data_IF_638695859074
#
_entry.id   IF_638695859074
#
_cell.length_a   1.000
_cell.length_b   1.000
_cell.length_c   1.000
_cell.angle_alpha   90.00
_cell.angle_beta   90.00
_cell.angle_gamma   90.00
#
_symmetry.space_group_name_H-M   'P 1'
#
loop_
_entity.id
_entity.type
_entity.pdbx_description
1 polymer ?
#
# COMPACT_ATOMS: atom_id res chain seq x y z
N UNK A 1 -25.20 14.98 -23.82
CA UNK A 1 -23.84 15.65 -23.63
C UNK A 1 -23.67 14.44 -22.41
N UNK A 2 -24.06 13.98 -21.78
CA UNK A 2 -23.74 13.24 -20.59
C UNK A 2 -23.66 11.40 -20.91
N UNK A 3 -23.85 11.18 -22.04
CA UNK A 3 -23.57 10.09 -22.56
C UNK A 3 -22.64 9.57 -23.19
N UNK A 4 -22.02 10.89 -24.18
CA UNK A 4 -20.61 10.82 -24.58
C UNK A 4 -18.90 10.50 -23.71
N UNK A 5 -19.52 11.36 -22.58
CA UNK A 5 -18.33 11.43 -21.32
C UNK A 5 -18.32 10.48 -20.87
N UNK A 6 -19.61 10.01 -20.49
CA UNK A 6 -19.69 8.39 -19.92
C UNK A 6 -19.49 6.94 -20.22
N UNK A 7 -19.09 6.89 -21.30
CA UNK A 7 -18.59 5.56 -21.84
C UNK A 7 -16.84 5.27 -21.55
N UNK A 8 -15.91 6.20 -21.61
CA UNK A 8 -14.91 6.29 -21.13
C UNK A 8 -14.52 6.14 -19.77
N UNK A 9 -16.02 6.51 -18.88
CA UNK A 9 -15.64 6.86 -17.88
C UNK A 9 -16.40 5.72 -17.07
N UNK A 10 -17.95 5.29 -17.81
CA UNK A 10 -18.33 4.41 -16.76
C UNK A 10 -17.32 3.08 -17.29
N UNK A 11 -16.56 2.81 -18.68
CA UNK A 11 -15.72 1.51 -18.40
C UNK A 11 -14.69 1.37 -17.97
N UNK A 12 -13.55 2.45 -17.54
CA UNK A 12 -12.96 2.73 -16.11
C UNK A 12 -13.54 1.98 -14.66
N UNK A 13 -14.76 2.73 -14.65
CA UNK A 13 -15.48 2.74 -13.16
C UNK A 13 -15.70 1.29 -13.48
N UNK A 14 -16.31 0.92 -14.48
CA UNK A 14 -16.97 -1.18 -14.63
C UNK A 14 -15.54 -1.59 -13.76
N UNK A 15 -14.38 -1.22 -14.72
CA UNK A 15 -13.04 -2.68 -14.39
C UNK A 15 -12.72 -1.98 -13.43
N UNK A 16 -12.65 -0.67 -12.08
CA UNK A 16 -12.22 -0.70 -10.69
C UNK A 16 -13.45 -1.68 -10.53
N UNK A 17 -14.72 -1.59 -10.67
CA UNK A 17 -15.94 -2.38 -9.87
C UNK A 17 -15.59 -3.72 -9.95
N UNK A 18 -15.42 -4.39 -10.76
CA UNK A 18 -14.71 -5.82 -11.23
C UNK A 18 -13.64 -6.13 -10.61
N UNK A 19 -12.55 -5.39 -10.08
CA UNK A 19 -11.62 -5.63 -9.25
C UNK A 19 -11.52 -5.30 -8.36
N UNK A 20 -12.16 -4.48 -7.73
CA UNK A 20 -11.83 -3.84 -6.32
C UNK A 20 -12.81 -3.91 -5.44
N UNK A 21 -12.25 -4.56 -4.10
CA UNK A 21 -13.20 -4.57 -3.20
C UNK A 21 -14.07 -3.89 -2.71
N UNK A 22 -14.28 -2.39 -2.60
CA UNK A 22 -14.84 -1.41 -2.04
C UNK A 22 -15.30 -0.73 -2.97
N UNK A 23 -15.21 -1.18 -5.19
CA UNK A 23 -15.63 -0.51 -6.25
C UNK A 23 -17.15 -1.07 -6.61
N UNK A 24 -17.72 -2.43 -5.75
CA UNK A 24 -19.36 -2.73 -6.03
C UNK A 24 -20.41 -1.31 -6.10
N UNK A 25 -20.41 -0.67 -4.89
CA UNK A 25 -21.36 0.68 -4.38
C UNK A 25 -20.38 2.10 -5.03
N UNK A 26 -19.61 2.27 -5.49
CA UNK A 26 -19.25 3.74 -5.78
C UNK A 26 -19.95 4.11 -6.54
N UNK A 27 -20.35 3.54 -7.61
CA UNK A 27 -20.79 4.13 -9.05
C UNK A 27 -22.42 4.13 -9.52
N UNK A 28 -22.99 2.58 -8.26
CA UNK A 28 -24.30 1.80 -8.39
C UNK A 28 -25.66 3.08 -7.76
N UNK A 29 -24.44 3.87 -7.31
CA UNK A 29 -26.18 4.86 -6.53
C UNK A 29 -26.48 5.94 -7.36
N UNK A 30 -25.78 6.31 -8.48
CA UNK A 30 -25.75 7.54 -9.81
C UNK A 30 -26.01 6.59 -11.15
N UNK A 31 -26.89 5.48 -11.23
CA UNK A 31 -27.20 4.63 -12.37
C UNK A 31 -28.45 4.69 -12.17
N UNK A 32 -29.03 4.91 -13.18
CA UNK A 32 -30.63 4.97 -13.61
C UNK A 32 -31.02 3.08 -13.57
N UNK A 33 -30.20 2.66 -14.46
CA UNK A 33 -30.69 0.85 -14.59
C UNK A 33 -29.19 -0.16 -14.18
N UNK A 34 -28.79 -0.11 -12.58
CA UNK A 34 -28.08 -0.84 -11.89
C UNK A 34 -27.53 -2.08 -12.56
N UNK A 35 -28.84 -3.25 -12.38
CA UNK A 35 -29.20 -4.19 -12.52
C UNK A 35 -28.48 -4.56 -14.24
N UNK A 36 -28.87 -3.33 -15.53
CA UNK A 36 -28.69 -3.72 -16.61
C UNK A 36 -27.09 -3.40 -16.93
N UNK A 37 -26.77 -2.20 -16.06
CA UNK A 37 -25.13 -1.80 -16.00
C UNK A 37 -24.22 -3.24 -15.57
N UNK A 38 -24.56 -4.21 -14.47
CA UNK A 38 -24.08 -5.16 -13.97
C UNK A 38 -23.93 -6.68 -14.89
N UNK A 39 -24.94 -6.29 -15.44
CA UNK A 39 -25.05 -7.74 -16.47
C UNK A 39 -24.13 -7.61 -17.82
N UNK A 40 -24.71 -5.97 -18.47
CA UNK A 40 -24.00 -5.60 -19.79
C UNK A 40 -22.35 -5.44 -19.49
N UNK A 41 -21.95 -4.90 -18.73
CA UNK A 41 -20.71 -4.37 -18.61
C UNK A 41 -20.05 -5.21 -17.29
N UNK A 42 -20.29 -4.92 -16.14
CA UNK A 42 -19.43 -5.45 -15.12
C UNK A 42 -19.54 -7.06 -14.98
N UNK A 43 -20.20 -7.95 -15.42
CA UNK A 43 -19.94 -9.31 -15.21
C UNK A 43 -18.97 -9.75 -16.49
N UNK A 44 -19.48 -9.32 -18.21
CA UNK A 44 -18.45 -9.63 -18.60
C UNK A 44 -17.04 -9.18 -18.53
N UNK A 45 -16.82 -8.05 -17.88
CA UNK A 45 -15.49 -7.28 -17.27
C UNK A 45 -15.21 -8.64 -16.00
N UNK A 46 -15.60 -8.72 -15.51
CA UNK A 46 -15.18 -9.79 -14.89
C UNK A 46 -14.97 -11.27 -14.70
N UNK A 47 -15.93 -12.33 -16.00
CA UNK A 47 -15.71 -12.84 -17.00
C UNK A 47 -14.59 -13.05 -17.69
N UNK A 48 -13.65 -11.71 -18.36
CA UNK A 48 -12.57 -11.79 -19.39
C UNK A 48 -11.33 -12.30 -18.48
N UNK A 49 -10.67 -12.86 -19.05
CA UNK A 49 -9.28 -13.72 -18.39
C UNK A 49 -8.42 -12.24 -18.89
N UNK A 50 -8.21 -11.22 -18.42
CA UNK A 50 -7.30 -10.49 -18.64
C UNK A 50 -6.33 -10.43 -17.47
N UNK A 51 -5.35 -9.77 -17.78
CA UNK A 51 -3.90 -9.52 -16.90
C UNK A 51 -4.76 -8.37 -15.76
N UNK A 52 -4.36 -8.79 -14.55
CA UNK A 52 -4.49 -7.50 -13.12
C UNK A 52 -3.36 -7.37 -12.54
N UNK A 53 -3.22 -6.24 -12.83
CA UNK A 53 -1.87 -5.91 -12.24
C UNK A 53 -2.10 -5.74 -10.39
N UNK A 54 -1.08 -6.32 -10.06
CA UNK A 54 -0.97 -6.70 -8.25
C UNK A 54 0.24 -5.80 -7.57
N UNK A 55 0.28 -5.43 -6.70
CA UNK A 55 1.05 -5.38 -5.21
C UNK A 55 0.78 -6.84 -4.86
N UNK A 56 2.96 -7.83 -4.76
CA UNK A 56 2.99 -9.09 -4.41
C UNK A 56 2.66 -8.79 -2.50
N UNK A 57 1.70 -9.76 -2.45
CA UNK A 57 1.32 -10.09 -0.85
C UNK A 57 0.47 -8.74 -0.27
N UNK A 58 -0.47 -7.88 -1.32
CA UNK A 58 -1.04 -6.90 -1.02
C UNK A 58 -2.40 -7.61 -0.95
N UNK A 59 -3.45 -6.65 0.26
CA UNK A 59 -4.55 -7.22 0.16
C UNK A 59 -5.39 -7.87 -1.18
N UNK A 60 -5.08 -6.77 -2.49
CA UNK A 60 -5.51 -6.60 -3.55
C UNK A 60 -5.18 -7.92 -4.61
N UNK A 61 -3.54 -8.49 -4.44
CA UNK A 61 -3.29 -9.82 -4.47
C UNK A 61 -4.50 -11.27 -3.92
N UNK A 62 -4.30 -11.13 -2.35
CA UNK A 62 -5.85 -11.86 -2.00
C UNK A 62 -7.16 -12.09 -2.81
N UNK A 63 -7.48 -10.56 -2.74
CA UNK A 63 -8.82 -10.84 -3.39
C UNK A 63 -9.04 -11.42 -4.68
N UNK A 64 -7.99 -10.96 -5.24
CA UNK A 64 -8.23 -11.39 -6.94
C UNK A 64 -7.69 -12.69 -6.81
N UNK A 65 -7.27 -13.58 -6.19
CA UNK A 65 -6.68 -14.99 -6.19
C UNK A 65 -8.09 -14.89 -5.50
N UNK A 66 -8.75 -15.03 -4.54
CA UNK A 66 -10.03 -15.58 -4.42
C UNK A 66 -11.56 -15.14 -5.09
N UNK A 67 -11.24 -14.12 -5.25
CA UNK A 67 -12.71 -13.47 -6.18
C UNK A 67 -12.83 -14.10 -7.91
N UNK A 68 -11.64 -14.04 -8.41
CA UNK A 68 -11.10 -14.01 -9.65
C UNK A 68 -9.59 -15.08 -10.20
N UNK A 69 -10.13 -16.14 -9.95
CA UNK A 69 -8.91 -17.08 -10.10
C UNK A 69 -8.83 -17.06 -11.21
N UNK A 70 -9.37 -17.09 -12.38
CA UNK A 70 -9.15 -17.44 -13.80
C UNK A 70 -8.51 -16.11 -14.57
N UNK A 71 -7.97 -15.18 -13.48
CA UNK A 71 -7.55 -14.12 -14.07
C UNK A 71 -6.17 -14.14 -14.19
N UNK A 72 -5.38 -13.66 -14.97
CA UNK A 72 -3.81 -13.57 -14.47
C UNK A 72 -3.12 -12.23 -13.71
N UNK A 73 -2.41 -12.87 -13.05
CA UNK A 73 -1.53 -11.70 -12.14
C UNK A 73 -0.34 -11.12 -13.05
N UNK A 74 0.06 -9.60 -13.18
CA UNK A 74 1.17 -9.18 -13.27
C UNK A 74 1.47 -8.11 -11.56
N UNK A 75 2.52 -9.18 -11.39
CA UNK A 75 3.29 -8.02 -10.11
C UNK A 75 3.72 -6.87 -10.42
N UNK A 76 3.44 -5.89 -9.92
CA UNK A 76 3.83 -4.65 -9.79
C UNK A 76 4.30 -4.20 -8.63
N UNK A 77 5.43 -3.08 -8.77
CA UNK A 77 5.69 -2.19 -7.28
C UNK A 77 4.64 -1.61 -6.51
N UNK A 78 5.27 -0.95 -5.49
CA UNK A 78 3.82 -0.33 -4.73
C UNK A 78 4.32 1.19 -5.01
N UNK A 79 5.32 1.38 -5.72
CA UNK A 79 6.38 3.03 -5.91
C UNK A 79 6.83 3.32 -4.49
N UNK A 80 6.55 2.84 -3.43
CA UNK A 80 7.27 3.23 -2.30
C UNK A 80 8.97 3.55 -2.60
N UNK A 81 9.63 2.59 -3.31
CA UNK A 81 11.05 2.55 -3.58
C UNK A 81 11.38 3.35 -4.42
N UNK A 82 10.32 3.93 -5.35
CA UNK A 82 10.67 5.35 -6.43
C UNK A 82 11.06 6.44 -5.81
N UNK A 83 10.19 6.67 -4.77
CA UNK A 83 10.59 7.86 -3.39
C UNK A 83 11.86 8.67 -3.60
N UNK A 84 12.03 9.53 -3.89
CA UNK A 84 13.55 10.30 -3.82
C UNK A 84 14.03 11.00 -2.39
N UNK A 85 12.70 11.34 -1.42
CA UNK A 85 13.17 12.00 -0.27
C UNK A 85 12.48 10.95 0.87
N UNK A 86 12.75 11.51 2.02
CA UNK A 86 12.10 10.70 3.32
C UNK A 86 10.89 11.42 3.63
N UNK A 87 10.48 12.80 3.25
CA UNK A 87 9.26 12.64 3.54
C UNK A 87 8.35 12.72 2.38
N UNK A 88 8.70 12.49 1.41
CA UNK A 88 7.96 11.55 0.19
C UNK A 88 7.47 9.91 0.47
N UNK A 89 8.47 9.41 1.07
CA UNK A 89 8.33 8.19 1.20
C UNK A 89 7.57 7.88 3.09
N UNK A 90 7.30 9.21 3.71
CA UNK A 90 6.16 8.92 4.90
C UNK A 90 5.06 9.63 4.52
N UNK A 91 4.80 10.41 3.26
CA UNK A 91 3.46 10.65 3.02
C UNK A 91 3.26 9.76 2.32
N UNK A 92 4.06 8.49 1.33
CA UNK A 92 3.91 7.46 0.64
C UNK A 92 3.22 6.13 1.18
N UNK A 93 3.61 6.18 2.69
CA UNK A 93 3.03 4.91 3.04
C UNK A 93 1.49 4.86 3.77
N UNK A 94 0.71 6.23 3.03
CA UNK A 94 -0.34 6.23 3.45
C UNK A 94 -1.31 5.83 2.27
N UNK A 95 -0.48 5.85 1.35
CA UNK A 95 -1.15 5.14 -0.64
C UNK A 95 -0.93 3.57 -0.20
N UNK A 96 0.02 3.21 0.24
CA UNK A 96 0.47 1.60 0.01
C UNK A 96 0.19 0.77 1.62
N UNK A 97 -0.23 1.56 2.41
CA UNK A 97 -0.56 1.12 3.51
C UNK A 97 -1.91 -0.44 3.14
N UNK A 98 -1.95 -1.36 3.86
CA UNK A 98 -2.38 -2.46 3.43
C UNK A 98 -3.30 -2.83 4.60
N UNK A 99 -4.67 -2.65 4.99
CA UNK A 99 -5.68 -2.83 5.95
C UNK A 99 -5.84 -4.13 6.41
N UNK A 100 -5.91 -5.11 5.69
CA UNK A 100 -6.30 -6.20 5.59
C UNK A 100 -4.79 -6.79 6.22
N UNK A 101 -3.43 -6.41 5.56
CA UNK A 101 -2.68 -7.24 6.02
C UNK A 101 -1.52 -6.45 7.78
N UNK A 102 -2.49 -5.41 7.95
CA UNK A 102 -2.17 -5.14 9.59
C UNK A 102 -3.08 -5.19 10.38
N UNK A 103 -4.56 -6.64 10.10
CA UNK A 103 -5.23 -6.56 11.29
C UNK A 103 -4.45 -7.82 12.53
N UNK A 104 -4.57 -7.08 14.03
CA UNK A 104 -4.15 -7.83 14.90
C UNK A 104 -3.06 -6.89 15.42
N UNK A 105 -2.15 -6.15 14.64
CA UNK A 105 -1.30 -5.22 14.59
C UNK A 105 -1.52 -3.85 15.68
N UNK A 106 -1.25 -3.73 16.82
CA UNK A 106 -1.21 -2.61 17.44
C UNK A 106 -0.01 -1.93 17.72
N UNK A 107 0.54 -1.55 17.29
CA UNK A 107 2.21 -0.69 17.51
C UNK A 107 2.15 0.68 16.93
N UNK A 108 3.43 1.37 17.56
CA UNK A 108 3.32 2.64 17.79
C UNK A 108 5.31 2.82 17.37
N UNK A 109 5.36 3.28 15.99
CA UNK A 109 6.98 3.17 15.44
C UNK A 109 7.33 4.66 15.57
N UNK A 110 8.70 4.92 16.50
CA UNK A 110 9.34 5.87 15.73
C UNK A 110 10.60 6.04 15.41
N UNK A 111 10.64 6.37 14.27
CA UNK A 111 11.63 7.07 12.92
C UNK A 111 12.67 8.31 13.11
N UNK A 112 13.68 7.79 13.42
CA UNK A 112 14.99 8.94 13.04
C UNK A 112 15.93 8.98 11.81
N UNK A 113 15.72 9.75 10.68
CA UNK A 113 16.40 9.76 9.48
C UNK A 113 17.34 10.73 9.92
N UNK A 114 18.84 10.47 9.87
CA UNK A 114 19.69 11.19 9.61
C UNK A 114 20.87 11.33 8.12
N UNK A 115 21.63 12.59 8.21
CA UNK A 115 22.17 12.78 7.24
C UNK A 115 21.89 13.64 6.25
N UNK A 116 21.78 12.94 4.85
CA UNK A 116 20.99 14.30 3.77
C UNK A 116 19.01 15.32 4.61
N UNK A 117 19.00 14.22 4.58
CA UNK A 117 17.45 14.62 4.93
C UNK A 117 17.38 14.22 6.76
N UNK A 118 17.20 15.19 7.76
CA UNK A 118 16.82 14.93 9.20
C UNK A 118 15.43 15.18 9.17
N UNK A 119 14.86 13.86 10.20
CA UNK A 119 13.12 14.03 9.84
C UNK A 119 13.10 12.79 11.13
N UNK A 120 12.40 13.19 11.65
CA UNK A 120 11.61 12.56 12.83
C UNK A 120 10.38 12.39 12.49
N UNK A 121 9.46 11.21 12.80
CA UNK A 121 8.48 10.83 12.43
C UNK A 121 7.75 9.74 13.11
N UNK A 122 6.67 9.78 13.57
CA UNK A 122 5.55 8.79 14.44
C UNK A 122 5.02 8.22 13.59
N UNK A 123 4.72 6.42 13.14
CA UNK A 123 4.06 5.77 12.41
C UNK A 123 3.43 5.12 13.42
N UNK A 124 2.04 5.28 13.46
CA UNK A 124 0.73 4.37 14.47
C UNK A 124 0.26 3.80 13.47
N UNK A 125 0.23 2.34 13.81
CA UNK A 125 -0.63 1.09 13.70
C UNK A 125 -1.52 0.29 14.63
N UNK A 126 -3.13 1.45 14.53
CA UNK A 126 -3.85 0.28 15.53
C UNK A 126 -5.49 0.32 14.68
N UNK A 127 -5.64 -0.68 15.17
CA UNK A 127 -7.56 -0.77 15.02
C UNK A 127 -7.38 -0.55 13.02
N UNK A 128 -6.45 -1.40 12.17
CA UNK A 128 -6.20 -1.42 10.71
C UNK A 128 -5.97 0.37 10.34
N UNK A 129 -5.93 0.82 10.94
CA UNK A 129 -5.21 2.50 10.66
C UNK A 129 -3.90 2.54 11.03
N UNK A 130 -3.69 3.45 9.45
CA UNK A 130 -2.40 4.24 9.79
C UNK A 130 -2.69 5.53 10.07
N UNK A 131 -1.82 5.90 11.12
CA UNK A 131 -1.28 7.46 11.10
C UNK A 131 -0.08 7.47 11.20
N UNK A 132 0.12 8.56 10.56
CA UNK A 132 1.80 9.05 10.35
C UNK A 132 1.89 11.06 10.61
N UNK A 133 2.71 11.28 11.53
CA UNK A 133 3.10 12.21 12.21
C UNK A 133 4.11 12.62 11.90
N UNK A 134 4.40 14.01 12.27
CA UNK A 134 6.04 15.02 12.47
C UNK A 134 5.90 14.34 14.16
N UNK A 135 7.51 14.09 14.02
CA UNK A 135 8.18 14.19 15.53
C UNK A 135 7.98 13.10 15.95
N UNK A 136 8.48 13.03 17.45
CA UNK A 136 7.97 11.41 18.31
C UNK A 136 7.33 11.56 19.13
N UNK A 137 6.26 11.21 19.09
CA UNK A 137 4.85 11.48 19.63
C UNK A 137 4.59 10.42 20.72
N UNK A 138 4.66 10.10 21.86
CA UNK A 138 4.24 9.04 23.18
C UNK A 138 5.45 7.85 22.89
N UNK A 139 5.20 7.23 23.35
CA UNK A 139 5.53 5.62 23.83
C UNK A 139 5.82 4.68 22.22
N UNK A 140 7.31 4.64 21.99
CA UNK A 140 7.01 3.72 20.78
C UNK A 140 7.50 2.48 21.24
N UNK A 141 6.87 1.61 20.75
CA UNK A 141 7.31 0.38 20.75
C UNK A 141 8.22 -0.52 19.39
N UNK A 142 9.02 0.19 18.96
CA UNK A 142 9.80 0.36 17.87
C UNK A 142 10.20 1.58 17.70
N UNK A 143 11.73 1.65 17.96
CA UNK A 143 12.55 2.55 16.98
C UNK A 143 14.02 2.45 16.53
N UNK A 144 13.28 3.13 15.06
CA UNK A 144 14.38 3.04 13.86
C UNK A 144 14.99 4.30 13.45
N UNK A 145 16.55 4.10 13.52
CA UNK A 145 17.41 5.13 13.73
C UNK A 145 18.07 4.57 12.39
N UNK A 146 17.65 5.88 11.01
CA UNK A 146 18.74 5.41 10.03
C UNK A 146 19.42 6.43 8.88
N UNK A 147 20.52 6.44 8.58
CA UNK A 147 20.94 7.38 7.56
C UNK A 147 20.49 7.22 6.31
N UNK A 148 19.50 8.82 5.99
CA UNK A 148 18.68 9.09 5.05
C UNK A 148 18.68 8.45 3.28
N UNK A 149 19.95 8.38 2.85
CA UNK A 149 20.60 7.79 1.68
C UNK A 149 20.72 6.31 1.87
N UNK A 150 20.80 6.03 3.16
CA UNK A 150 20.74 4.62 3.32
C UNK A 150 19.79 3.59 3.15
N UNK A 151 18.41 4.24 4.00
CA UNK A 151 17.08 3.93 3.61
C UNK A 151 16.25 4.04 2.40
N UNK A 152 16.44 5.31 1.68
CA UNK A 152 16.26 5.34 0.00
C UNK A 152 17.49 4.03 -0.32
N UNK A 153 17.88 4.03 -0.13
CA UNK A 153 18.80 2.79 -1.27
C UNK A 153 18.52 1.42 -1.00
N UNK A 154 18.09 0.81 0.55
CA UNK A 154 17.56 0.30 0.88
C UNK A 154 15.99 -0.06 0.63
N UNK A 155 15.36 0.89 0.06
CA UNK A 155 13.63 0.70 -0.05
C UNK A 155 14.01 0.38 -1.91
N UNK A 156 14.82 0.67 -3.00
CA UNK A 156 15.39 0.33 -3.84
C UNK A 156 15.88 -0.79 -3.72
N UNK A 157 16.15 -1.27 -2.72
CA UNK A 157 16.70 -2.86 -3.06
C UNK A 157 18.71 -2.83 -3.45
N UNK A 158 18.42 -1.54 -3.43
CA UNK A 158 20.53 -1.56 -3.75
C UNK A 158 21.40 -1.38 -2.20
N UNK A 159 20.82 -1.89 -1.02
CA UNK A 159 21.49 -2.03 0.14
C UNK A 159 21.02 -3.12 0.11
N UNK A 160 21.67 -4.01 1.28
CA UNK A 160 21.16 -5.16 2.41
C UNK A 160 21.44 -4.13 3.57
N UNK A 161 20.28 -4.82 3.98
CA UNK A 161 19.57 -4.58 5.62
C UNK A 161 20.65 -4.95 6.26
N UNK A 162 21.29 -6.39 6.53
CA UNK A 162 22.31 -7.19 7.04
C UNK A 162 23.36 -6.22 7.16
N UNK A 163 23.86 -5.74 6.12
CA UNK A 163 25.42 -4.73 6.67
C UNK A 163 25.40 -3.26 6.68
N UNK A 164 23.62 -2.52 6.63
CA UNK A 164 23.13 -1.46 7.20
C UNK A 164 23.37 -1.11 8.18
N UNK A 165 22.72 -2.27 9.06
CA UNK A 165 22.60 -2.77 10.07
C UNK A 165 24.34 -2.88 10.98
N UNK A 166 24.88 -3.81 10.49
CA UNK A 166 26.59 -3.93 10.88
C UNK A 166 27.04 -2.62 11.04
N UNK A 167 27.38 -1.90 9.98
CA UNK A 167 27.55 -0.28 9.77
C UNK A 167 27.01 0.32 10.75
N UNK A 168 26.20 0.26 11.45
CA UNK A 168 25.24 0.81 12.46
C UNK A 168 24.71 2.04 11.01
N UNK A 169 24.58 2.16 9.99
CA UNK A 169 23.81 2.73 9.25
C UNK A 169 22.39 2.86 9.47
N UNK A 170 21.81 1.35 9.82
CA UNK A 170 20.44 1.39 10.48
C UNK A 170 20.52 0.88 11.79
N UNK A 171 20.18 1.23 12.55
CA UNK A 171 19.59 0.57 14.37
C UNK A 171 18.27 0.32 14.64
N UNK A 172 18.11 -0.17 15.26
CA UNK A 172 16.59 -0.79 15.44
C UNK A 172 16.75 -1.51 17.05
N UNK A 173 15.78 -0.42 17.79
CA UNK A 173 15.90 -1.09 19.06
C UNK A 173 13.90 -1.30 19.43
N UNK A 174 13.95 -2.34 20.26
CA UNK A 174 12.37 -2.98 20.38
C UNK A 174 12.60 -4.04 19.75
N UNK A 175 11.39 -4.52 19.62
CA UNK A 175 11.64 -6.10 19.38
C UNK A 175 11.47 -6.18 17.39
N UNK A 176 12.47 -7.41 16.65
CA UNK A 176 12.67 -7.37 15.42
C UNK A 176 11.03 -7.66 14.80
N UNK A 177 10.72 -8.23 15.44
CA UNK A 177 8.73 -8.91 15.10
C UNK A 177 7.86 -7.60 14.46
N UNK A 178 8.13 -6.98 15.16
CA UNK A 178 7.52 -5.01 14.60
C UNK A 178 7.87 -5.27 13.69
N UNK A 179 9.28 -4.72 13.04
CA UNK A 179 9.78 -4.29 11.69
C UNK A 179 9.53 -5.72 10.51
N UNK A 180 9.13 -6.57 10.81
CA UNK A 180 8.56 -7.82 9.74
C UNK A 180 7.20 -7.42 9.79
N UNK A 181 6.50 -7.07 11.08
CA UNK A 181 5.00 -6.85 10.75
C UNK A 181 4.38 -5.39 10.25
N UNK A 182 5.58 -4.46 10.37
CA UNK A 182 5.53 -3.42 9.68
C UNK A 182 5.63 -3.63 7.96
N UNK A 183 6.72 -4.46 7.86
CA UNK A 183 7.06 -4.67 6.25
C UNK A 183 5.76 -5.60 5.93
N UNK A 184 4.89 -6.30 6.47
CA UNK A 184 3.84 -6.82 6.03
C UNK A 184 2.70 -5.42 5.58
N UNK A 185 2.50 -5.18 6.12
CA UNK A 185 1.41 -3.66 5.93
C UNK A 185 2.21 -3.10 4.98
N UNK A 186 3.55 -3.15 4.14
CA UNK A 186 3.83 -1.86 3.10
C UNK A 186 4.41 -2.80 2.22
N UNK A 187 3.68 -4.08 1.37
CA UNK A 187 4.39 -4.83 0.54
C UNK A 187 4.96 -4.60 -0.51
N UNK A 188 6.23 -4.44 -1.21
CA UNK A 188 7.15 -4.30 -2.25
C UNK A 188 7.52 -5.33 -3.44
#
# INVERSE_FOLDING_TARGET
MWQSLSFGANYKAAYCMAVCPAGEDVIAPFLTNRKQFLDDVVRPLQNKPETVYVVPKSDAEEFVARRFPHKKTKRVSNGLAGQGTIRAFLRGLNFVFQKGQSKGLNAVYHFTFTGDEEVKATVTIRNEKLQVSEGHNGQADLRLTADSKTWLRFLRKEANLVWALLRRKIRISGSPKLLLEFGRCFPS
#
